data_IF_276548199861
#
_entry.id   IF_276548199861
#
_cell.length_a   1.000
_cell.length_b   1.000
_cell.length_c   1.000
_cell.angle_alpha   90.00
_cell.angle_beta   90.00
_cell.angle_gamma   90.00
#
_symmetry.space_group_name_H-M   'P 1'
#
loop_
_entity.id
_entity.type
_entity.pdbx_description
1 polymer ?
#
# COMPACT_ATOMS: atom_id res chain seq x y z
N UNK A 1 -82.36 -5.77 -5.13
CA UNK A 1 -81.87 -6.06 -6.29
C UNK A 1 -80.46 -6.18 -6.91
N UNK A 2 -79.55 -7.50 -6.16
CA UNK A 2 -79.66 -8.29 -7.03
C UNK A 2 -78.13 -8.31 -7.52
N UNK A 3 -76.99 -9.34 -6.76
CA UNK A 3 -75.74 -9.89 -7.17
C UNK A 3 -75.53 -9.59 -8.68
N UNK A 4 -74.07 -9.19 -9.20
CA UNK A 4 -73.56 -10.52 -9.46
C UNK A 4 -72.21 -10.22 -9.75
N UNK A 5 -71.15 -11.35 -9.28
CA UNK A 5 -69.68 -11.20 -9.39
C UNK A 5 -69.08 -11.61 -10.47
N UNK A 6 -67.66 -11.34 -11.03
CA UNK A 6 -66.83 -12.70 -12.09
C UNK A 6 -65.58 -12.35 -12.47
N UNK A 7 -64.46 -12.28 -11.66
CA UNK A 7 -63.27 -12.70 -12.13
C UNK A 7 -63.54 -14.27 -13.20
N UNK A 8 -62.10 -14.10 -14.88
CA UNK A 8 -60.76 -13.93 -14.69
C UNK A 8 -59.82 -13.26 -15.67
N UNK A 9 -58.37 -13.15 -15.41
CA UNK A 9 -57.38 -13.24 -16.43
C UNK A 9 -57.45 -12.89 -18.01
N UNK A 10 -56.35 -12.28 -18.49
CA UNK A 10 -55.23 -12.02 -19.05
C UNK A 10 -54.60 -11.08 -19.36
N UNK A 11 -53.15 -10.79 -18.43
CA UNK A 11 -52.38 -9.67 -18.73
C UNK A 11 -51.12 -10.59 -18.91
N UNK A 12 -50.91 -10.78 -20.23
CA UNK A 12 -49.42 -11.54 -20.56
C UNK A 12 -48.15 -10.98 -20.06
N UNK A 13 -47.18 -11.18 -18.92
CA UNK A 13 -46.54 -11.93 -18.85
C UNK A 13 -45.40 -11.42 -20.12
N UNK A 14 -44.80 -10.26 -20.33
CA UNK A 14 -43.34 -9.71 -21.17
C UNK A 14 -42.57 -8.40 -20.45
N UNK A 15 -41.39 -8.86 -19.79
CA UNK A 15 -40.76 -7.56 -18.87
C UNK A 15 -40.32 -8.33 -17.87
N UNK A 16 -39.30 -9.72 -18.06
CA UNK A 16 -38.55 -9.62 -16.80
C UNK A 16 -37.31 -10.80 -17.89
N UNK A 17 -36.34 -9.37 -18.32
CA UNK A 17 -35.22 -10.00 -18.45
C UNK A 17 -34.28 -8.98 -18.04
N UNK A 18 -34.14 -9.11 -16.91
CA UNK A 18 -33.13 -9.13 -16.00
C UNK A 18 -31.59 -9.42 -16.65
N UNK A 19 -31.12 -8.36 -17.84
CA UNK A 19 -29.77 -9.16 -17.95
C UNK A 19 -28.27 -8.66 -16.95
N UNK A 20 -28.45 -10.12 -16.72
CA UNK A 20 -27.05 -10.04 -15.51
C UNK A 20 -25.96 -9.45 -16.01
N UNK A 21 -25.58 -8.18 -16.25
CA UNK A 21 -24.12 -7.48 -16.13
C UNK A 21 -23.22 -8.56 -15.46
N UNK A 22 -22.11 -9.07 -16.20
CA UNK A 22 -21.24 -9.53 -15.54
C UNK A 22 -20.39 -8.93 -14.76
N UNK A 23 -20.79 -9.47 -13.74
CA UNK A 23 -19.61 -9.00 -12.82
C UNK A 23 -18.08 -8.91 -13.18
N UNK A 24 -17.31 -8.33 -13.49
CA UNK A 24 -15.35 -8.82 -13.01
C UNK A 24 -15.06 -9.35 -12.68
N UNK A 25 -15.28 -11.02 -12.95
CA UNK A 25 -14.56 -11.84 -11.80
C UNK A 25 -13.21 -11.50 -11.58
N UNK A 26 -13.20 -10.60 -10.56
CA UNK A 26 -11.69 -10.44 -9.72
C UNK A 26 -11.17 -11.45 -9.25
N UNK A 27 -10.04 -11.94 -9.78
CA UNK A 27 -9.15 -12.90 -10.01
C UNK A 27 -8.18 -12.84 -8.90
N UNK A 28 -7.99 -13.66 -7.90
CA UNK A 28 -7.74 -13.33 -6.16
C UNK A 28 -6.41 -14.34 -6.35
N UNK A 29 -6.25 -14.82 -7.58
CA UNK A 29 -4.73 -16.42 -7.56
C UNK A 29 -3.19 -15.59 -7.23
N UNK A 30 -3.47 -14.23 -7.43
CA UNK A 30 -2.36 -13.44 -7.09
C UNK A 30 -1.50 -14.17 -5.73
N UNK A 31 -2.46 -14.04 -4.70
CA UNK A 31 -2.37 -13.84 -3.65
C UNK A 31 -2.52 -14.96 -2.45
N UNK A 32 -3.32 -15.66 -3.56
CA UNK A 32 -4.56 -17.01 -2.51
C UNK A 32 -4.58 -17.85 -3.41
N UNK A 33 -4.33 -19.04 -2.85
CA UNK A 33 -4.81 -20.04 -3.37
C UNK A 33 -6.11 -21.22 -3.12
N UNK A 34 -6.98 -21.22 -3.74
CA UNK A 34 -8.26 -22.24 -3.28
C UNK A 34 -7.69 -23.52 -3.31
N UNK A 35 -8.47 -24.28 -1.98
CA UNK A 35 -8.93 -25.89 -2.25
C UNK A 35 -10.28 -26.19 -2.10
N UNK A 36 -11.02 -26.96 -2.91
CA UNK A 36 -12.12 -26.89 -2.92
C UNK A 36 -12.55 -28.74 -2.36
N UNK A 37 -13.75 -28.99 -2.26
CA UNK A 37 -13.83 -30.63 -1.21
C UNK A 37 -13.02 -31.93 -1.92
N UNK A 38 -11.87 -32.21 -1.13
CA UNK A 38 -11.90 -33.05 -1.58
C UNK A 38 -9.89 -32.94 -2.39
N UNK A 39 -9.52 -31.53 -2.46
CA UNK A 39 -8.36 -31.45 -2.18
C UNK A 39 -7.20 -31.34 -1.20
N UNK A 40 -6.47 -31.96 -1.18
CA UNK A 40 -5.63 -32.13 -0.04
C UNK A 40 -4.49 -30.80 -0.23
N UNK A 41 -4.15 -29.90 0.85
CA UNK A 41 -3.30 -28.94 0.72
C UNK A 41 -2.18 -29.29 1.45
N UNK A 42 -1.66 -30.60 1.69
CA UNK A 42 -0.62 -31.03 2.68
C UNK A 42 -0.55 -30.09 4.45
N UNK A 43 -1.30 -29.07 4.41
CA UNK A 43 -0.80 -29.00 5.62
C UNK A 43 -1.82 -29.95 6.69
N UNK A 44 -0.66 -30.02 7.69
CA UNK A 44 -1.55 -30.84 8.77
C UNK A 44 -2.64 -30.64 9.98
N UNK A 45 -2.56 -28.99 10.02
CA UNK A 45 -3.18 -28.29 10.31
C UNK A 45 -4.72 -28.24 9.95
N UNK A 46 -4.82 -28.00 7.92
CA UNK A 46 -6.15 -28.14 7.52
C UNK A 46 -6.79 -29.71 8.19
N UNK A 47 -6.08 -30.69 8.13
CA UNK A 47 -6.37 -32.26 7.52
C UNK A 47 -6.97 -32.16 8.89
N UNK A 48 -6.20 -31.91 10.08
CA UNK A 48 -6.58 -32.12 11.72
C UNK A 48 -8.32 -30.94 11.77
N UNK A 49 -8.14 -30.04 11.25
CA UNK A 49 -9.25 -29.10 11.40
C UNK A 49 -10.39 -29.39 10.59
N UNK A 50 -10.41 -30.28 9.63
CA UNK A 50 -11.32 -30.82 8.50
C UNK A 50 -11.74 -29.74 7.66
N UNK A 51 -11.07 -29.24 6.95
CA UNK A 51 -11.40 -28.00 6.22
C UNK A 51 -11.45 -28.28 4.81
N UNK A 52 -13.14 -28.64 4.57
CA UNK A 52 -13.63 -29.21 3.04
C UNK A 52 -13.29 -27.96 2.30
N UNK A 53 -13.69 -27.14 2.84
CA UNK A 53 -12.80 -25.79 1.01
C UNK A 53 -12.34 -24.89 2.12
N UNK A 54 -11.14 -24.67 1.61
CA UNK A 54 -10.23 -23.25 2.19
C UNK A 54 -9.65 -22.93 1.53
N UNK A 55 -8.63 -21.32 1.80
CA UNK A 55 -7.93 -20.83 1.05
C UNK A 55 -6.66 -19.68 1.78
N UNK A 56 -5.58 -20.34 0.86
CA UNK A 56 -4.40 -20.11 1.56
C UNK A 56 -3.61 -18.75 1.05
N UNK A 57 -3.50 -17.62 2.11
CA UNK A 57 -2.43 -16.73 1.38
C UNK A 57 -1.17 -17.02 1.66
N UNK A 58 -0.51 -16.82 0.09
CA UNK A 58 0.74 -17.38 -0.49
C UNK A 58 1.70 -16.32 0.07
N UNK A 59 1.91 -15.15 0.26
CA UNK A 59 2.29 -14.36 1.09
C UNK A 59 2.55 -13.97 2.31
N UNK A 60 1.88 -14.50 3.03
CA UNK A 60 1.23 -14.97 4.95
C UNK A 60 1.58 -16.02 5.17
N UNK A 61 2.85 -16.51 5.62
CA UNK A 61 3.12 -17.89 6.19
C UNK A 61 1.67 -18.49 6.89
N UNK A 62 1.88 -19.10 7.06
CA UNK A 62 0.47 -19.90 7.51
C UNK A 62 -1.03 -19.60 7.99
N UNK A 63 -1.29 -18.34 7.02
CA UNK A 63 -2.70 -17.88 6.68
C UNK A 63 -3.90 -18.70 6.12
N UNK A 64 -4.78 -19.40 7.12
CA UNK A 64 -5.67 -20.05 6.07
C UNK A 64 -7.26 -19.54 6.34
N UNK A 65 -7.50 -19.55 5.47
CA UNK A 65 -9.40 -18.95 5.67
C UNK A 65 -10.37 -19.84 5.13
N UNK A 66 -11.15 -20.29 5.76
CA UNK A 66 -12.45 -21.14 5.59
C UNK A 66 -13.39 -19.79 4.72
N UNK A 67 -14.03 -18.82 5.12
CA UNK A 67 -15.06 -17.74 4.20
C UNK A 67 -14.55 -17.16 3.73
N UNK A 68 -14.84 -16.90 2.24
CA UNK A 68 -14.93 -15.98 1.30
C UNK A 68 -14.99 -14.43 1.68
N UNK A 69 -15.85 -14.00 2.64
CA UNK A 69 -15.28 -12.37 3.17
C UNK A 69 -14.30 -12.32 3.76
N UNK A 70 -13.98 -13.47 4.67
CA UNK A 70 -12.48 -13.42 5.15
C UNK A 70 -11.37 -13.24 4.19
N UNK A 71 -11.04 -13.91 3.31
CA UNK A 71 -10.28 -14.07 2.00
C UNK A 71 -10.52 -12.64 1.66
N UNK A 72 -11.17 -12.41 0.83
CA UNK A 72 -11.37 -10.86 0.38
C UNK A 72 -11.06 -9.59 0.70
N UNK A 73 -11.31 -9.62 2.58
CA UNK A 73 -10.64 -8.88 3.05
C UNK A 73 -9.55 -8.54 3.21
N UNK A 74 -8.73 -9.85 3.22
CA UNK A 74 -7.08 -10.36 3.43
C UNK A 74 -6.54 -9.84 2.39
N UNK A 75 -7.07 -10.16 0.89
CA UNK A 75 -6.89 -10.02 -0.42
C UNK A 75 -6.60 -8.22 -0.10
N UNK A 76 -7.61 -7.77 -0.40
CA UNK A 76 -7.45 -6.10 -0.04
C UNK A 76 -6.76 -5.44 0.82
N UNK A 77 -6.45 -6.04 1.85
CA UNK A 77 -5.39 -5.76 2.89
C UNK A 77 -4.30 -5.67 1.89
N UNK A 78 -3.84 -6.91 1.51
CA UNK A 78 -2.61 -7.17 0.57
C UNK A 78 -2.41 -5.89 -0.65
N UNK A 79 -3.38 -5.68 -1.20
CA UNK A 79 -3.49 -4.88 -2.76
C UNK A 79 -3.09 -3.67 -1.80
N UNK A 80 -3.64 -2.81 -1.02
CA UNK A 80 -3.42 -1.42 -0.17
C UNK A 80 -2.13 -1.48 0.49
N UNK A 81 -1.39 -2.87 0.57
CA UNK A 81 0.18 -2.93 1.16
C UNK A 81 1.25 -2.87 0.10
N UNK A 82 1.29 -3.61 -1.29
CA UNK A 82 1.33 -3.27 -2.09
C UNK A 82 1.54 -1.65 -2.93
N UNK A 83 0.25 -1.40 -3.14
CA UNK A 83 0.24 -0.18 -3.25
C UNK A 83 1.30 1.07 -2.68
N UNK A 84 1.20 0.88 -1.06
CA UNK A 84 1.83 1.39 -0.15
C UNK A 84 3.47 1.07 -0.47
N UNK A 85 4.02 0.03 -1.32
CA UNK A 85 5.12 -0.31 -1.37
C UNK A 85 6.04 0.06 -2.28
N UNK A 86 4.73 -0.13 -3.48
CA UNK A 86 5.52 0.61 -4.78
C UNK A 86 5.28 2.28 -4.28
N UNK A 87 5.53 3.19 -3.61
CA UNK A 87 5.69 4.50 -3.03
C UNK A 87 6.72 4.48 -2.27
N UNK A 88 7.35 3.37 -1.92
CA UNK A 88 8.38 3.58 -1.00
C UNK A 88 8.02 2.95 0.59
N UNK A 89 6.55 2.54 0.61
CA UNK A 89 6.32 2.52 2.11
C UNK A 89 5.41 1.35 2.91
N UNK A 90 6.13 0.62 3.37
CA UNK A 90 5.49 -0.16 4.41
C UNK A 90 4.18 0.05 5.38
N UNK A 91 3.16 -0.54 5.26
CA UNK A 91 1.59 -0.04 5.76
C UNK A 91 1.93 -1.27 6.75
N UNK A 92 1.33 -0.62 8.17
CA UNK A 92 1.09 -1.74 9.36
C UNK A 92 -0.35 -1.29 9.99
N UNK A 93 -1.01 -2.51 10.51
CA UNK A 93 -2.42 -2.13 10.78
C UNK A 93 -2.33 -2.25 11.98
N UNK A 94 -3.35 -1.46 13.14
CA UNK A 94 -3.27 -1.40 14.38
C UNK A 94 -2.84 -2.57 15.20
N UNK A 95 -3.16 -4.00 14.84
CA UNK A 95 -2.82 -5.21 14.89
C UNK A 95 -1.43 -5.81 14.89
N UNK A 96 -0.56 -4.99 13.99
CA UNK A 96 0.43 -4.94 13.61
C UNK A 96 1.92 -4.50 14.44
N UNK A 97 2.80 -5.56 15.15
CA UNK A 97 3.96 -4.68 15.62
C UNK A 97 4.89 -4.84 14.76
N UNK A 98 5.47 -3.41 13.87
CA UNK A 98 6.28 -2.67 13.61
C UNK A 98 8.06 -2.84 13.93
N UNK A 99 8.07 -3.45 15.96
CA UNK A 99 9.06 -3.37 16.29
C UNK A 99 10.03 -4.51 15.42
N UNK A 100 9.78 -5.50 15.20
CA UNK A 100 10.31 -6.78 15.08
C UNK A 100 10.97 -5.83 13.56
N UNK A 101 10.32 -5.45 12.22
CA UNK A 101 11.24 -5.05 11.42
C UNK A 101 12.08 -3.22 11.95
N UNK A 102 11.90 -2.89 12.75
CA UNK A 102 12.81 -1.57 12.96
C UNK A 102 13.02 -1.49 14.71
N UNK A 103 13.99 -2.14 14.83
CA UNK A 103 14.37 -2.64 16.13
C UNK A 103 14.75 -1.12 16.71
N UNK A 104 15.93 -0.71 16.01
CA UNK A 104 16.23 0.81 16.43
C UNK A 104 15.41 1.62 16.35
N UNK A 105 13.98 1.55 15.43
CA UNK A 105 13.01 2.75 15.49
C UNK A 105 11.85 2.89 16.67
N UNK A 106 11.76 3.79 17.69
CA UNK A 106 11.17 3.88 18.33
C UNK A 106 9.91 4.18 17.24
N UNK A 107 8.54 3.82 17.20
CA UNK A 107 7.19 4.53 16.26
C UNK A 107 6.30 4.58 17.62
N UNK A 108 5.85 5.91 17.53
CA UNK A 108 4.78 6.25 18.40
C UNK A 108 3.27 5.73 18.41
N UNK A 109 3.51 4.43 17.24
CA UNK A 109 1.97 4.33 16.62
C UNK A 109 2.28 2.96 16.66
N UNK A 110 2.72 2.09 16.96
CA UNK A 110 2.96 1.13 17.40
C UNK A 110 1.61 0.33 18.05
N UNK A 111 1.28 -0.58 17.28
CA UNK A 111 0.30 -1.52 17.93
C UNK A 111 -1.35 -0.57 18.23
N UNK A 112 -1.07 1.24 17.76
CA UNK A 112 -2.65 1.76 18.21
C UNK A 112 -3.05 2.34 16.93
N UNK A 113 -2.77 2.08 15.82
CA UNK A 113 -3.18 2.57 14.87
C UNK A 113 -2.45 2.35 13.59
N UNK A 114 -3.53 2.43 12.25
CA UNK A 114 -2.54 2.62 10.83
C UNK A 114 -1.43 3.31 10.71
N UNK A 115 -0.16 2.63 9.93
CA UNK A 115 0.69 3.98 9.79
C UNK A 115 1.31 3.42 8.85
N UNK A 116 2.61 3.72 8.26
CA UNK A 116 3.13 3.99 7.20
C UNK A 116 4.35 4.23 7.51
N UNK A 117 5.48 3.53 7.29
CA UNK A 117 7.33 3.48 7.57
C UNK A 117 7.87 3.96 6.22
N UNK A 118 8.49 4.57 5.72
CA UNK A 118 9.59 4.51 4.82
C UNK A 118 10.24 3.44 5.01
N UNK A 119 10.60 3.44 3.89
CA UNK A 119 11.62 2.27 3.29
C UNK A 119 13.50 2.86 2.71
N UNK A 120 13.14 3.61 1.95
CA UNK A 120 14.21 4.26 1.73
C UNK A 120 15.29 4.60 3.03
N UNK A 121 16.56 4.09 2.21
CA UNK A 121 17.52 4.34 2.70
C UNK A 121 17.88 5.94 3.45
N UNK A 122 18.37 5.82 4.81
CA UNK A 122 18.58 6.66 5.71
C UNK A 122 17.42 7.61 6.02
N UNK A 123 16.27 6.75 5.81
CA UNK A 123 15.04 7.50 6.31
C UNK A 123 13.90 6.61 7.48
N UNK A 124 14.04 7.39 8.40
CA UNK A 124 13.07 7.65 9.54
C UNK A 124 11.54 7.81 9.92
N UNK A 125 11.06 8.46 8.31
CA UNK A 125 9.73 8.98 8.43
C UNK A 125 9.04 7.75 8.43
N UNK A 126 7.84 8.42 9.47
CA UNK A 126 6.21 7.59 9.86
C UNK A 126 5.15 8.56 9.61
N UNK A 127 4.39 7.95 8.74
CA UNK A 127 3.27 8.51 8.53
C UNK A 127 1.61 7.77 8.44
N UNK A 128 0.79 8.31 9.15
CA UNK A 128 -0.45 8.22 9.72
C UNK A 128 -1.82 8.12 8.43
N UNK A 129 -1.59 9.36 7.71
CA UNK A 129 -2.33 9.91 6.23
C UNK A 129 -1.43 8.98 5.35
N UNK A 130 -2.45 8.51 4.11
CA UNK A 130 -2.08 8.92 3.14
C UNK A 130 -1.53 9.39 2.07
N UNK A 131 -1.92 10.79 2.39
CA UNK A 131 -1.62 12.04 1.73
C UNK A 131 -0.05 12.08 2.34
N UNK A 132 0.09 11.78 3.13
CA UNK A 132 1.47 13.06 3.62
C UNK A 132 2.61 11.44 3.17
N UNK A 133 2.41 10.22 2.70
CA UNK A 133 3.05 9.43 2.50
C UNK A 133 2.83 9.68 0.66
N UNK A 134 2.32 10.25 -0.11
CA UNK A 134 2.18 10.62 -1.43
C UNK A 134 3.17 11.96 -1.76
N UNK A 135 2.97 12.58 -0.36
CA UNK A 135 3.91 14.03 -0.75
C UNK A 135 5.20 13.48 -0.68
N UNK A 136 5.52 12.72 0.58
CA UNK A 136 6.72 12.19 0.99
C UNK A 136 7.58 11.37 -0.07
N UNK A 137 6.91 10.14 -0.51
CA UNK A 137 7.18 9.34 -1.82
C UNK A 137 7.42 10.29 -3.18
N UNK A 138 6.89 11.77 -2.80
CA UNK A 138 7.26 12.29 -4.16
C UNK A 138 8.32 13.26 -4.11
N UNK A 139 8.78 13.39 -2.58
CA UNK A 139 10.19 13.90 -2.43
C UNK A 139 11.15 12.97 -2.48
N UNK A 140 11.35 11.89 -2.29
CA UNK A 140 12.42 10.82 -2.87
C UNK A 140 12.62 10.77 -4.41
N UNK A 141 11.29 10.76 -5.22
CA UNK A 141 11.37 10.79 -6.47
C UNK A 141 12.43 12.02 -7.33
N UNK A 142 11.92 13.20 -6.42
CA UNK A 142 12.15 14.46 -6.68
C UNK A 142 13.93 14.60 -6.49
N UNK A 143 14.18 14.04 -5.39
CA UNK A 143 15.76 14.14 -4.93
C UNK A 143 16.57 13.32 -5.00
N UNK A 144 16.18 11.56 -5.81
CA UNK A 144 16.49 10.79 -6.79
C UNK A 144 16.89 11.12 -7.48
N UNK A 145 16.10 11.87 -8.58
CA UNK A 145 16.48 12.45 -9.99
C UNK A 145 17.60 13.32 -9.98
N UNK A 146 17.71 14.46 -8.93
CA UNK A 146 18.89 15.61 -8.50
C UNK A 146 19.97 14.81 -8.45
N UNK A 147 19.93 13.71 -7.60
CA UNK A 147 21.20 12.85 -7.08
C UNK A 147 21.86 12.64 -8.44
N UNK A 148 20.93 12.11 -9.69
CA UNK A 148 21.08 11.33 -10.72
C UNK A 148 21.56 12.32 -11.91
N UNK A 149 21.04 13.40 -11.58
CA UNK A 149 21.55 14.69 -12.63
C UNK A 149 23.52 14.86 -11.73
N UNK A 150 23.32 14.39 -10.52
CA UNK A 150 24.63 14.77 -9.81
C UNK A 150 24.83 16.39 -9.27
N UNK A 151 24.00 16.21 -8.80
CA UNK A 151 23.87 17.21 -7.58
C UNK A 151 23.15 16.55 -6.36
N UNK A 152 23.62 17.85 -5.10
CA UNK A 152 22.79 17.55 -3.49
C UNK A 152 22.26 18.46 -3.51
N UNK A 153 21.19 18.36 -2.89
CA UNK A 153 20.17 19.51 -2.63
C UNK A 153 20.44 19.55 -0.85
N UNK A 154 20.88 20.80 -0.47
CA UNK A 154 20.18 20.92 1.05
C UNK A 154 19.01 21.86 1.17
N UNK A 155 18.09 21.58 1.95
CA UNK A 155 17.19 22.50 2.73
C UNK A 155 17.88 23.59 3.07
N UNK A 156 16.53 24.55 3.06
CA UNK A 156 17.03 25.96 4.18
C UNK A 156 17.07 25.66 5.76
N UNK A 157 16.72 24.53 5.93
CA UNK A 157 17.08 23.31 7.76
C UNK A 157 18.09 22.88 7.88
N UNK A 158 18.81 22.56 6.85
CA UNK A 158 19.68 21.88 6.55
C UNK A 158 21.33 22.17 6.03
N UNK A 159 22.50 21.84 7.26
CA UNK A 159 23.73 22.56 6.95
C UNK A 159 24.54 21.50 6.01
N UNK A 160 25.06 22.37 4.82
CA UNK A 160 25.84 21.27 4.36
C UNK A 160 27.49 21.00 4.73
N UNK A 161 27.76 22.02 5.74
CA UNK A 161 29.01 22.01 6.66
C UNK A 161 30.41 21.92 5.24
N UNK A 162 30.22 22.70 4.79
CA UNK A 162 31.08 22.55 3.29
C UNK A 162 31.21 24.38 3.62
N UNK A 163 33.21 24.40 3.99
CA UNK A 163 33.84 25.70 3.99
C UNK A 163 33.80 26.82 2.92
N UNK A 164 33.28 25.89 1.59
CA UNK A 164 33.81 26.91 0.51
C UNK A 164 32.19 26.77 0.31
N UNK A 165 31.47 26.74 0.86
CA UNK A 165 29.82 26.92 0.02
C UNK A 165 29.54 28.52 0.55
N UNK A 166 29.01 29.50 -0.33
CA UNK A 166 28.78 30.75 -0.12
C UNK A 166 27.19 30.72 0.68
N UNK A 167 26.82 29.93 0.83
CA UNK A 167 25.44 29.56 1.31
C UNK A 167 25.24 28.66 2.71
N UNK A 168 26.59 28.65 3.14
CA UNK A 168 26.79 27.82 4.14
C UNK A 168 25.90 28.87 5.70
N UNK A 169 25.48 28.38 6.28
CA UNK A 169 24.95 29.23 7.22
C UNK A 169 23.38 30.04 7.05
N UNK A 170 23.71 30.36 5.62
CA UNK A 170 22.28 30.98 4.93
C UNK A 170 20.84 29.94 5.70
N UNK A 171 19.41 30.34 6.12
CA UNK A 171 18.44 29.52 6.23
C UNK A 171 17.86 29.38 4.55
N UNK A 172 18.41 29.25 3.47
CA UNK A 172 18.37 28.96 2.14
C UNK A 172 18.49 27.46 1.92
N UNK A 173 17.58 27.17 0.91
CA UNK A 173 17.45 25.62 -0.28
C UNK A 173 18.50 26.23 -1.25
N UNK A 174 19.59 25.25 -1.18
CA UNK A 174 20.59 25.08 -2.18
C UNK A 174 21.05 24.13 -2.53
N UNK A 175 22.05 23.51 -4.10
CA UNK A 175 22.53 22.19 -4.48
C UNK A 175 24.32 22.29 -4.81
N UNK A 176 24.60 21.38 -4.31
CA UNK A 176 26.05 21.47 -4.73
C UNK A 176 26.01 20.19 -5.78
N UNK A 177 26.89 20.24 -6.50
CA UNK A 177 28.18 19.28 -7.42
C UNK A 177 28.56 18.45 -6.39
N UNK A 178 28.04 16.89 -7.18
CA UNK A 178 29.02 15.65 -6.42
C UNK A 178 29.98 15.19 -7.12
N UNK A 179 29.88 15.91 -8.18
CA UNK A 179 31.70 14.80 -8.77
C UNK A 179 32.83 15.71 -8.13
N UNK A 180 33.81 14.89 -7.75
CA UNK A 180 35.00 15.12 -7.29
C UNK A 180 35.97 16.45 -7.60
N UNK A 181 36.25 16.84 -6.15
CA UNK A 181 36.95 18.31 -7.06
C UNK A 181 36.00 19.39 -7.18
N UNK A 182 34.61 19.49 -7.69
CA UNK A 182 34.26 20.13 -8.09
C UNK A 182 33.48 21.31 -7.03
N UNK A 183 33.25 22.60 -7.29
CA UNK A 183 33.16 23.38 -5.74
C UNK A 183 31.78 24.13 -6.27
N UNK A 184 31.35 23.76 -7.45
CA UNK A 184 29.57 24.53 -8.08
C UNK A 184 28.64 24.54 -7.10
N UNK A 185 27.99 25.20 -6.54
CA UNK A 185 26.93 25.59 -5.65
C UNK A 185 25.66 26.72 -6.10
N UNK A 186 24.76 26.17 -6.10
CA UNK A 186 23.72 27.03 -6.78
C UNK A 186 22.86 27.10 -6.04
N UNK A 187 21.57 28.22 -5.86
CA UNK A 187 20.55 28.59 -5.27
C UNK A 187 18.81 28.04 -6.49
N UNK A 188 18.77 28.04 -7.27
CA UNK A 188 17.71 27.79 -8.33
C UNK A 188 17.72 26.56 -8.95
N UNK A 189 16.94 26.06 -9.36
CA UNK A 189 16.74 24.61 -9.78
C UNK A 189 17.11 24.83 -11.07
N UNK A 190 16.88 25.95 -12.00
CA UNK A 190 17.22 26.66 -13.01
C UNK A 190 18.15 26.93 -13.60
N UNK A 191 19.84 26.81 -12.91
CA UNK A 191 20.75 26.72 -12.80
C UNK A 191 21.72 25.57 -12.64
N UNK A 192 20.54 24.75 -12.64
CA UNK A 192 20.88 23.04 -12.77
C UNK A 192 21.60 23.03 -14.12
#
# INVERSE_FOLDING_TARGET
>A
LMRQTLSPNSAENLLNQKSSIPQPTIDYSRYVRRFGSGQECGSSYCKESGYREHFHCLDCSGRVFVKKEEMIRHFKWHKKRDESLQHGFMRYSPTDDCMERHPLRHCPHNRKQTHYHCIHDNCDKVYISTSDVQMHANFHRKDSAIIQEGFQRFRATESCSTDYCPFAGQRTTHFHCRRAGCRYTFKNKADM
#
